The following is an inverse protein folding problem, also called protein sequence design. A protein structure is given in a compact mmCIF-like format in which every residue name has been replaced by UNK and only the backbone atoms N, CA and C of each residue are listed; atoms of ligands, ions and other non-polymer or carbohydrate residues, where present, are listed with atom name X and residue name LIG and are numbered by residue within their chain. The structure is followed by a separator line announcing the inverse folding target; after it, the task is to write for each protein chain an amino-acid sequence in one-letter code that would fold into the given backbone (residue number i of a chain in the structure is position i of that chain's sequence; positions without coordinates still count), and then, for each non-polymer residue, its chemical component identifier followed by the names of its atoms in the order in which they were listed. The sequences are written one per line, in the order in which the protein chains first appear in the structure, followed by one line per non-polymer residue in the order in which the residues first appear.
data_IF_949617233810
#
_entry.id   IF_949617233810
#
_cell.length_a   1.000
_cell.length_b   1.000
_cell.length_c   1.000
_cell.angle_alpha   90.00
_cell.angle_beta   90.00
_cell.angle_gamma   90.00
#
_symmetry.space_group_name_H-M   'P 1'
#
loop_
_entity.id
_entity.type
_entity.pdbx_description
1 polymer ?
#
# COMPACT_ATOMS: atom_id res chain seq x y z
N UNK A 1 40.46 10.79 -27.31
CA UNK A 1 38.66 11.31 -27.06
C UNK A 1 38.51 10.14 -26.55
N UNK A 2 38.14 8.87 -27.14
CA UNK A 2 37.20 7.77 -26.28
C UNK A 2 37.34 7.23 -25.13
N UNK A 3 39.07 7.70 -24.60
CA UNK A 3 39.05 7.40 -22.97
C UNK A 3 39.09 8.33 -21.86
N UNK A 4 38.43 9.90 -22.53
CA UNK A 4 37.60 10.72 -21.52
C UNK A 4 36.52 10.81 -21.72
N UNK A 5 35.99 10.17 -23.04
CA UNK A 5 34.28 10.18 -22.79
C UNK A 5 33.84 9.08 -22.16
N UNK A 6 34.68 7.71 -21.94
CA UNK A 6 34.44 6.77 -21.38
C UNK A 6 34.03 6.96 -19.45
N UNK A 7 35.46 8.08 -19.47
CA UNK A 7 35.40 8.40 -18.09
C UNK A 7 34.17 9.34 -17.78
N UNK A 8 33.90 10.23 -18.42
CA UNK A 8 33.22 11.10 -18.29
C UNK A 8 31.75 10.22 -18.21
N UNK A 9 31.34 9.54 -19.19
CA UNK A 9 30.36 8.62 -19.17
C UNK A 9 30.38 7.52 -17.61
N UNK A 10 31.16 7.45 -17.40
CA UNK A 10 30.82 6.28 -16.02
C UNK A 10 31.17 7.10 -14.91
N UNK A 11 31.07 8.65 -14.87
CA UNK A 11 31.45 9.62 -13.78
C UNK A 11 29.53 9.58 -13.90
N UNK A 12 29.38 10.33 -15.14
CA UNK A 12 27.55 10.25 -15.34
C UNK A 12 26.50 9.12 -14.59
N UNK A 13 27.07 7.81 -15.08
CA UNK A 13 26.56 6.64 -14.44
C UNK A 13 26.31 6.94 -13.11
N UNK A 14 27.32 6.86 -12.51
CA UNK A 14 27.78 7.18 -10.74
C UNK A 14 26.93 7.95 -9.83
N UNK A 15 27.01 9.16 -10.28
CA UNK A 15 26.05 10.07 -10.32
C UNK A 15 24.58 9.87 -10.02
N UNK A 16 24.32 9.72 -11.13
CA UNK A 16 22.75 9.30 -11.58
C UNK A 16 22.54 7.60 -10.80
N UNK A 17 23.32 6.91 -10.49
CA UNK A 17 22.90 5.48 -9.96
C UNK A 17 22.92 6.26 -8.24
N UNK A 18 23.56 6.92 -7.44
CA UNK A 18 23.74 8.06 -6.04
C UNK A 18 22.18 8.71 -6.43
N UNK A 19 21.98 9.24 -7.65
CA UNK A 19 20.44 10.26 -7.26
C UNK A 19 19.19 8.99 -7.11
N UNK A 20 19.81 8.03 -7.79
CA UNK A 20 18.39 7.38 -7.91
C UNK A 20 18.10 6.33 -6.43
N UNK A 21 19.12 5.97 -6.06
CA UNK A 21 19.27 5.35 -5.13
C UNK A 21 18.71 6.35 -3.58
N UNK A 22 19.13 7.43 -3.90
CA UNK A 22 18.98 8.43 -2.40
C UNK A 22 17.38 8.42 -2.62
N UNK A 23 17.10 8.56 -4.36
CA UNK A 23 15.38 9.16 -3.92
C UNK A 23 14.69 7.50 -3.65
N UNK A 24 15.16 6.51 -4.21
CA UNK A 24 14.15 5.30 -3.53
C UNK A 24 14.51 5.44 -1.90
N UNK A 25 15.23 5.81 -1.44
CA UNK A 25 15.33 5.98 -0.44
C UNK A 25 14.65 6.73 0.58
N UNK A 26 14.76 7.99 0.24
CA UNK A 26 13.36 9.09 0.71
C UNK A 26 11.93 8.59 0.66
N UNK A 27 11.63 8.11 -0.42
CA UNK A 27 10.34 7.35 -1.06
C UNK A 27 10.17 6.29 0.38
N UNK A 28 10.88 5.19 0.15
CA UNK A 28 10.57 4.29 1.21
C UNK A 28 10.67 4.72 2.85
N UNK A 29 11.43 5.52 3.21
CA UNK A 29 11.21 6.10 4.60
C UNK A 29 10.10 6.58 4.80
N UNK A 30 9.77 7.93 3.72
CA UNK A 30 8.13 8.57 3.90
C UNK A 30 7.07 7.21 3.37
N UNK A 31 6.72 6.27 2.32
CA UNK A 31 5.84 5.75 2.95
C UNK A 31 5.91 5.06 4.26
N UNK A 32 6.78 4.36 4.62
CA UNK A 32 7.39 3.67 6.10
C UNK A 32 6.55 4.56 7.36
N UNK A 33 6.94 5.86 7.38
CA UNK A 33 6.40 6.90 8.22
C UNK A 33 4.83 7.03 8.18
N UNK A 34 4.72 6.93 6.71
CA UNK A 34 3.20 7.01 6.77
C UNK A 34 2.32 6.03 6.96
N UNK A 35 2.75 4.49 6.66
CA UNK A 35 1.86 3.61 6.55
C UNK A 35 2.20 3.04 8.69
N UNK A 36 3.46 3.53 8.92
CA UNK A 36 3.05 3.71 10.74
C UNK A 36 1.96 5.04 11.26
N UNK A 37 1.85 5.90 10.90
CA UNK A 37 0.70 6.40 11.10
C UNK A 37 -0.67 5.91 10.93
N UNK A 38 -1.39 5.87 10.25
CA UNK A 38 -1.92 4.78 9.53
C UNK A 38 -2.73 3.52 10.58
N UNK A 39 -1.77 2.79 10.75
CA UNK A 39 -1.54 2.03 11.63
C UNK A 39 -1.97 1.79 12.74
N UNK A 40 -1.34 3.16 13.47
CA UNK A 40 -1.68 3.47 14.59
C UNK A 40 -2.99 3.87 14.91
N UNK A 41 -3.24 4.76 14.00
CA UNK A 41 -4.57 5.50 13.75
C UNK A 41 -5.85 4.56 13.82
N UNK A 42 -5.33 3.85 13.15
CA UNK A 42 -6.54 3.13 12.17
C UNK A 42 -6.90 1.59 12.72
N UNK A 43 -5.65 0.99 13.24
CA UNK A 43 -5.28 -0.23 14.18
C UNK A 43 -5.27 -1.47 12.66
N UNK A 44 -5.03 -0.73 11.63
CA UNK A 44 -4.85 -1.56 10.15
C UNK A 44 -3.68 -1.37 9.82
N UNK A 45 -2.91 -2.23 9.73
CA UNK A 45 -1.61 -2.61 8.39
C UNK A 45 -1.95 -2.44 7.19
N UNK A 46 -1.27 -1.51 6.36
CA UNK A 46 -1.72 -1.05 4.65
C UNK A 46 -0.60 -1.82 3.84
N UNK A 47 -1.02 -2.71 2.93
CA UNK A 47 0.25 -2.89 2.54
C UNK A 47 -0.42 -3.24 1.02
N UNK A 48 0.93 -2.50 -0.05
CA UNK A 48 0.52 -2.40 -1.62
C UNK A 48 1.78 -3.54 -2.21
N UNK A 49 1.14 -4.50 -1.98
CA UNK A 49 1.72 -5.56 -3.10
C UNK A 49 1.94 -5.26 -4.48
N UNK A 50 1.17 -5.19 -4.95
CA UNK A 50 0.48 -4.68 -6.33
C UNK A 50 -0.07 -3.39 -6.73
N UNK A 51 0.21 -2.35 -7.68
CA UNK A 51 -0.45 -1.48 -8.23
C UNK A 51 -2.23 -2.00 -8.48
N UNK A 52 -2.83 -0.30 -7.68
CA UNK A 52 -4.40 -0.87 -7.18
C UNK A 52 -4.41 -1.46 -6.33
N UNK A 53 -3.27 -2.70 -5.86
CA UNK A 53 -4.50 -3.68 -4.72
C UNK A 53 -3.61 -3.61 -3.25
N UNK A 54 -4.41 -3.44 -1.94
CA UNK A 54 -4.11 -3.30 -0.97
C UNK A 54 -4.42 -4.29 -0.04
N UNK A 55 -3.72 -4.71 1.09
CA UNK A 55 -3.98 -5.75 1.99
C UNK A 55 -4.27 -5.04 3.07
N UNK A 56 -5.05 -5.16 3.91
CA UNK A 56 -5.76 -4.45 5.24
C UNK A 56 -5.28 -5.45 6.21
N UNK A 57 -4.51 -5.86 6.97
CA UNK A 57 -4.21 -6.53 8.21
C UNK A 57 -4.76 -5.56 9.54
N UNK A 58 -5.76 -6.42 9.99
CA UNK A 58 -5.93 -5.86 11.56
C UNK A 58 -5.14 -6.34 12.64
N UNK A 59 -4.89 -5.56 12.98
CA UNK A 59 -3.40 -5.59 14.58
C UNK A 59 -4.02 -6.53 15.47
N UNK A 60 -5.80 -6.16 15.64
CA UNK A 60 -6.04 -6.97 17.06
C UNK A 60 -6.57 -8.89 16.45
N UNK A 61 -7.28 -8.98 15.21
CA UNK A 61 -7.50 -9.79 14.87
C UNK A 61 -6.98 -11.17 15.12
N UNK A 62 -7.41 -12.73 15.50
CA UNK A 62 -6.67 -13.72 15.49
C UNK A 62 -6.09 -13.86 14.17
N UNK A 63 -4.81 -14.75 14.42
CA UNK A 63 -4.00 -15.11 13.39
C UNK A 63 -4.70 -15.30 11.51
N UNK A 64 -4.10 -14.74 10.74
CA UNK A 64 -4.46 -14.63 9.73
C UNK A 64 -5.91 -14.11 9.02
N UNK A 65 -5.89 -12.96 9.58
CA UNK A 65 -7.37 -12.30 9.63
C UNK A 65 -6.44 -10.78 7.99
N UNK A 66 -6.97 -11.35 7.06
CA UNK A 66 -6.79 -10.09 5.86
C UNK A 66 -7.98 -9.83 5.11
N UNK A 67 -7.90 -8.28 5.00
CA UNK A 67 -9.03 -7.87 4.20
C UNK A 67 -8.33 -7.41 2.79
N UNK A 68 -9.05 -7.22 1.61
CA UNK A 68 -8.09 -7.49 0.25
C UNK A 68 -8.89 -6.46 -0.39
N UNK A 69 -8.46 -5.33 -0.85
CA UNK A 69 -9.11 -3.80 -1.73
C UNK A 69 -8.69 -3.85 -2.99
N UNK A 70 -9.62 -3.13 -3.43
CA UNK A 70 -8.64 -2.57 -5.22
C UNK A 70 -9.26 -1.14 -5.35
N UNK A 71 -8.37 -0.42 -6.12
CA UNK A 71 -8.80 0.80 -5.95
C UNK A 71 -8.92 0.80 -7.74
N UNK A 72 -10.24 1.27 -8.06
CA UNK A 72 -11.06 1.10 -9.57
C UNK A 72 -10.17 2.18 -10.27
N UNK A 73 -10.38 2.45 -11.93
CA UNK A 73 -9.88 3.67 -12.14
C UNK A 73 -10.64 5.25 -12.02
N UNK A 74 -12.03 5.27 -11.14
CA UNK A 74 -11.93 6.60 -10.37
C UNK A 74 -11.64 6.85 -9.63
N UNK A 75 -10.61 5.64 -8.54
CA UNK A 75 -10.18 6.09 -7.62
C UNK A 75 -11.34 5.48 -6.31
N UNK A 76 -12.03 4.59 -6.70
CA UNK A 76 -12.71 4.26 -5.43
C UNK A 76 -12.15 2.82 -5.16
N UNK A 77 -12.51 2.59 -3.67
CA UNK A 77 -12.10 0.98 -3.05
C UNK A 77 -13.26 0.05 -3.31
N UNK A 78 -12.70 -1.10 -3.79
CA UNK A 78 -13.97 -2.30 -3.74
C UNK A 78 -13.30 -3.15 -2.92
N UNK A 79 -14.25 -3.59 -1.74
CA UNK A 79 -13.71 -4.52 -1.01
C UNK A 79 -13.78 -6.55 -2.31
N UNK A 80 -12.59 -7.02 -2.00
CA UNK A 80 -12.38 -8.08 -2.45
C UNK A 80 -12.89 -9.49 -1.85
N UNK A 81 -13.35 -10.25 -2.61
CA UNK A 81 -14.15 -11.94 -1.51
C UNK A 81 -12.84 -12.59 -1.52
N UNK A 82 -12.61 -12.97 -0.25
CA UNK A 82 -12.04 -13.50 0.57
C UNK A 82 -12.44 -14.77 1.63
N UNK A 83 -12.23 -15.73 2.04
CA UNK A 83 -12.50 -16.84 3.13
C UNK A 83 -12.60 -15.47 4.65
N UNK A 84 -11.56 -14.86 4.52
CA UNK A 84 -12.11 -13.86 6.03
C UNK A 84 -13.01 -12.55 5.48
N UNK A 85 -13.73 -12.64 4.19
CA UNK A 85 -14.82 -11.82 4.07
C UNK A 85 -15.79 -12.55 4.02
N UNK A 86 -15.98 -13.69 3.93
CA UNK A 86 -16.86 -14.67 4.24
C UNK A 86 -17.59 -15.00 6.10
N UNK A 87 -16.59 -14.44 6.75
CA UNK A 87 -16.93 -14.43 8.10
C UNK A 87 -17.39 -13.26 8.50
N UNK A 88 -17.60 -12.14 7.36
CA UNK A 88 -17.81 -10.94 7.59
C UNK A 88 -19.10 -10.50 7.04
N UNK A 89 -20.33 -11.31 6.51
CA UNK A 89 -21.18 -10.94 5.62
C UNK A 89 -22.23 -9.98 6.29
N UNK A 90 -22.46 -10.23 7.51
CA UNK A 90 -23.25 -9.39 8.49
C UNK A 90 -23.00 -8.00 8.33
N UNK A 91 -21.90 -8.08 8.52
CA UNK A 91 -21.13 -6.18 8.59
C UNK A 91 -20.69 -5.87 6.89
N UNK A 92 -20.49 -6.62 6.43
CA UNK A 92 -20.82 -6.02 4.71
C UNK A 92 -22.09 -5.47 4.02
N UNK A 93 -23.14 -6.99 5.02
CA UNK A 93 -24.74 -6.35 4.14
C UNK A 93 -24.83 -4.79 4.95
N UNK A 94 -24.60 -4.78 6.08
CA UNK A 94 -25.09 -3.50 6.90
C UNK A 94 -24.03 -2.18 6.46
N UNK A 95 -22.95 -2.27 6.40
CA UNK A 95 -21.82 -0.80 6.23
C UNK A 95 -21.56 -0.85 5.07
N UNK A 96 -21.37 -1.98 3.82
CA UNK A 96 -20.94 -1.83 2.61
C UNK A 96 -22.31 -1.72 1.56
N UNK A 97 -23.37 -2.53 1.97
CA UNK A 97 -24.81 -2.81 1.18
C UNK A 97 -25.45 -1.68 1.07
N UNK A 98 -26.18 -1.26 2.46
CA UNK A 98 -26.83 -0.61 3.01
C UNK A 98 -26.45 1.25 2.62
N UNK A 99 -24.57 0.88 3.23
CA UNK A 99 -24.57 2.42 4.06
C UNK A 99 -23.72 2.83 2.76
N UNK A 100 -23.30 2.16 2.03
CA UNK A 100 -21.98 2.42 1.26
C UNK A 100 -20.75 3.17 2.02
N UNK A 101 -20.33 2.49 3.24
CA UNK A 101 -19.06 3.42 4.03
C UNK A 101 -18.26 2.61 4.56
N UNK A 102 -16.84 2.43 3.88
CA UNK A 102 -15.65 1.55 4.05
C UNK A 102 -15.16 2.14 5.64
N UNK A 103 -15.34 3.38 5.97
CA UNK A 103 -15.05 3.24 6.99
C UNK A 103 -15.33 3.06 8.73
N UNK A 104 -17.19 3.00 8.01
CA UNK A 104 -17.68 2.26 9.25
C UNK A 104 -17.58 0.90 9.07
N UNK A 105 -17.79 0.12 8.05
CA UNK A 105 -17.19 -0.85 7.77
C UNK A 105 -15.87 -2.05 8.66
N UNK A 106 -14.97 -0.86 8.51
CA UNK A 106 -13.10 -0.81 9.36
C UNK A 106 -13.69 -0.74 11.19
N UNK A 107 -14.49 0.37 11.34
CA UNK A 107 -14.59 0.66 12.85
C UNK A 107 -14.90 -0.65 13.75
#
# INVERSE_FOLDING_TARGET
ELHGELEELRAQVGSLTTQKDRLAKVFKDKIDEFRKAVMALTGYRVDLPETHRYHLYPLYAQRNAVLFFRCNSAGEMELLESPFTGLLQPQIQTYLAQHNSIPAFLS
#
